data_IF_320637974337
#
_entry.id   IF_320637974337
#
_cell.length_a   1.000
_cell.length_b   1.000
_cell.length_c   1.000
_cell.angle_alpha   90.00
_cell.angle_beta   90.00
_cell.angle_gamma   90.00
#
_symmetry.space_group_name_H-M   'P 1'
#
loop_
_entity.id
_entity.type
_entity.pdbx_description
1 polymer ?
#
# COMPACT_ATOMS: atom_id res chain seq x y z
N UNK A 1 5.86 -15.55 8.98
CA UNK A 1 5.48 -15.34 7.39
C UNK A 1 3.97 -15.21 7.39
N UNK A 2 3.27 -14.19 7.91
CA UNK A 2 2.02 -14.03 7.75
C UNK A 2 1.57 -13.03 6.57
N UNK A 3 1.99 -13.04 5.66
CA UNK A 3 1.83 -11.95 4.66
C UNK A 3 2.61 -12.06 3.66
N UNK A 4 0.81 -12.29 2.16
CA UNK A 4 1.35 -12.89 0.98
C UNK A 4 1.32 -11.33 0.02
N UNK A 5 2.30 -11.62 -0.75
CA UNK A 5 2.01 -10.87 -2.29
C UNK A 5 0.83 -10.81 -3.10
N UNK A 6 0.08 -9.88 -3.02
CA UNK A 6 -1.17 -10.01 -3.88
C UNK A 6 -0.76 -9.84 -5.27
N UNK A 7 -0.14 -8.34 -5.77
CA UNK A 7 -0.14 -7.29 -6.52
C UNK A 7 1.36 -6.71 -6.48
N UNK A 8 1.72 -6.08 -7.78
CA UNK A 8 3.08 -5.43 -7.17
C UNK A 8 3.25 -4.43 -8.79
N UNK A 9 3.63 -3.32 -8.78
CA UNK A 9 3.46 -2.60 -9.79
C UNK A 9 5.03 -2.05 -9.49
N UNK A 10 5.89 -2.50 -10.76
CA UNK A 10 7.69 -2.58 -10.26
C UNK A 10 7.82 -0.91 -9.95
N UNK A 11 8.28 -0.45 -8.62
CA UNK A 11 8.87 0.75 -8.12
C UNK A 11 7.52 1.52 -8.08
N UNK A 12 6.20 1.15 -8.28
CA UNK A 12 5.51 1.87 -7.78
C UNK A 12 4.29 1.82 -6.42
N UNK A 13 4.20 0.46 -6.15
CA UNK A 13 3.80 -0.48 -5.54
C UNK A 13 3.58 -1.90 -5.15
N UNK A 14 3.47 -2.25 -3.63
CA UNK A 14 3.22 -3.47 -3.60
C UNK A 14 1.77 -3.83 -2.57
N UNK A 15 0.82 -4.46 -3.00
CA UNK A 15 -0.15 -4.90 -1.87
C UNK A 15 -0.15 -6.37 -1.27
N UNK A 16 0.17 -6.45 -0.08
CA UNK A 16 -0.02 -7.87 0.83
C UNK A 16 -1.75 -8.00 1.44
N UNK A 17 -1.86 -9.09 1.55
CA UNK A 17 -3.10 -10.09 2.42
C UNK A 17 -1.90 -10.79 3.37
N UNK A 18 -3.16 -10.35 4.59
CA UNK A 18 -2.03 -11.17 5.67
C UNK A 18 -2.96 -12.70 5.53
N UNK A 19 -2.58 -13.52 6.05
CA UNK A 19 -2.83 -14.98 5.06
C UNK A 19 -4.03 -15.40 6.61
N UNK A 20 -4.20 -14.91 7.69
CA UNK A 20 -5.21 -15.31 8.95
C UNK A 20 -5.96 -14.26 9.17
N UNK A 21 -5.91 -13.17 8.68
CA UNK A 21 -6.73 -12.05 9.00
C UNK A 21 -7.28 -11.31 7.63
N UNK A 22 -8.16 -11.01 7.59
CA UNK A 22 -8.51 -10.00 6.01
C UNK A 22 -7.88 -8.87 6.03
N UNK A 23 -7.02 -8.40 6.81
CA UNK A 23 -6.02 -7.48 6.46
C UNK A 23 -5.60 -7.34 5.61
N UNK A 24 -5.25 -6.26 4.89
CA UNK A 24 -4.20 -5.65 3.58
C UNK A 24 -3.07 -4.68 3.75
N UNK A 25 -2.32 -4.44 3.09
CA UNK A 25 -1.31 -3.38 3.40
C UNK A 25 -0.90 -2.80 2.33
N UNK A 26 -0.84 -1.72 1.80
CA UNK A 26 -0.54 -1.45 0.92
C UNK A 26 0.91 -0.70 0.91
N UNK A 27 2.00 -0.85 0.09
CA UNK A 27 3.56 -0.12 0.48
C UNK A 27 3.53 0.15 -0.97
N UNK A 28 3.77 2.15 -1.02
CA UNK A 28 4.15 2.91 -1.89
C UNK A 28 5.76 2.80 -1.54
N UNK A 29 6.74 2.74 -2.82
CA UNK A 29 8.11 3.28 -3.10
C UNK A 29 7.93 4.97 -3.61
N UNK A 30 8.15 5.69 -3.01
CA UNK A 30 8.17 7.14 -3.55
C UNK A 30 10.25 7.46 -3.80
N UNK A 31 10.36 7.62 -4.97
CA UNK A 31 11.75 8.25 -5.43
C UNK A 31 12.60 9.16 -4.57
N UNK A 32 11.76 9.57 -3.22
CA UNK A 32 12.90 10.89 -2.57
C UNK A 32 13.92 10.45 -2.13
N UNK A 33 15.16 10.84 -2.04
CA UNK A 33 16.25 10.58 -1.45
C UNK A 33 16.48 9.55 -1.28
N UNK A 34 16.98 8.41 -2.16
CA UNK A 34 17.32 7.35 -2.70
C UNK A 34 16.20 6.05 -2.66
N UNK A 35 14.61 6.03 -1.66
CA UNK A 35 14.00 5.55 -2.09
C UNK A 35 13.53 5.99 -0.78
N UNK A 36 11.85 5.84 -0.60
CA UNK A 36 10.90 6.02 0.76
C UNK A 36 9.80 4.60 0.70
N UNK A 37 10.16 3.88 1.46
CA UNK A 37 9.33 3.31 1.36
C UNK A 37 7.79 3.48 2.26
N UNK A 38 6.99 3.45 2.11
CA UNK A 38 5.26 4.25 3.48
C UNK A 38 4.56 2.90 2.83
N UNK A 39 4.14 2.43 4.24
CA UNK A 39 3.14 1.51 4.36
C UNK A 39 1.53 2.24 5.18
N UNK A 40 0.61 1.33 4.45
CA UNK A 40 -0.81 1.89 4.46
C UNK A 40 -1.58 0.64 4.96
N UNK A 41 -2.25 0.50 6.03
CA UNK A 41 -2.81 -0.92 6.33
C UNK A 41 -4.67 -0.46 5.71
N UNK A 42 -5.05 -1.11 4.73
CA UNK A 42 -6.53 -1.15 4.53
C UNK A 42 -7.60 -1.05 4.91
N UNK A 43 -8.30 -0.13 5.25
CA UNK A 43 -9.20 0.44 6.10
C UNK A 43 -10.59 -0.98 5.42
N UNK A 44 -11.26 -1.17 5.94
CA UNK A 44 -12.81 -2.15 5.62
C UNK A 44 -13.07 -1.26 4.91
N UNK A 45 -13.39 -0.29 4.08
CA UNK A 45 -14.25 0.11 2.83
C UNK A 45 -12.96 -0.10 1.89
N UNK A 46 -11.52 0.22 2.41
CA UNK A 46 -11.07 -0.37 0.77
C UNK A 46 -11.07 -1.19 0.64
N UNK A 47 -10.83 -2.26 1.38
CA UNK A 47 -10.86 -3.55 1.35
C UNK A 47 -11.93 -3.77 0.21
N UNK A 48 -12.84 -3.53 0.70
CA UNK A 48 -14.08 -3.92 -0.27
C UNK A 48 -14.16 -2.93 -1.30
N UNK A 49 -13.74 -2.02 -1.54
CA UNK A 49 -13.79 -1.48 -2.91
C UNK A 49 -12.47 -1.89 -3.32
N UNK A 50 -11.61 -2.30 -3.20
CA UNK A 50 -10.49 -3.26 -4.00
C UNK A 50 -10.49 -4.96 -4.18
N UNK A 51 -12.12 -5.36 -3.89
CA UNK A 51 -12.78 -6.60 -4.05
C UNK A 51 -13.39 -6.81 -5.06
N UNK A 52 -14.19 -4.90 -5.33
CA UNK A 52 -15.19 -5.13 -6.25
C UNK A 52 -14.66 -4.33 -7.47
N UNK A 53 -13.48 -3.76 -7.54
CA UNK A 53 -12.97 -2.61 -8.31
C UNK A 53 -11.60 -2.90 -8.69
N UNK A 54 -10.92 -3.71 -7.97
CA UNK A 54 -9.49 -4.13 -7.80
C UNK A 54 -8.58 -3.20 -7.86
N UNK A 55 -7.42 -2.88 -8.23
CA UNK A 55 -6.67 -2.15 -8.43
C UNK A 55 -6.75 -0.49 -7.75
N UNK A 56 -7.79 -0.52 -8.94
CA UNK A 56 -8.28 0.96 -9.31
C UNK A 56 -9.00 1.89 -8.62
N UNK A 57 -9.42 1.41 -7.36
CA UNK A 57 -10.13 1.69 -6.08
C UNK A 57 -8.98 2.12 -5.35
N UNK A 58 -7.57 1.68 -5.45
CA UNK A 58 -6.65 2.71 -4.35
C UNK A 58 -5.75 3.00 -4.72
N UNK A 59 -5.67 3.91 -6.09
CA UNK A 59 -5.25 4.29 -7.21
C UNK A 59 -5.15 6.18 -5.84
N UNK A 60 -6.60 6.93 -5.88
CA UNK A 60 -6.22 8.11 -5.26
C UNK A 60 -5.79 7.84 -3.46
N UNK A 61 -5.63 6.47 -2.68
CA UNK A 61 -5.19 6.53 -2.15
C UNK A 61 -3.34 6.41 -2.25
N UNK A 62 -3.14 5.50 -2.89
CA UNK A 62 -1.86 6.11 -3.43
C UNK A 62 -0.91 7.41 -3.76
N UNK A 63 -1.95 8.16 -4.13
CA UNK A 63 -1.97 9.56 -4.67
C UNK A 63 -1.50 10.44 -2.94
N UNK A 64 -2.94 9.92 -2.71
CA UNK A 64 -2.59 11.00 -0.94
C UNK A 64 -1.64 9.98 -0.08
N UNK A 65 -0.91 9.10 -0.47
CA UNK A 65 0.16 8.62 0.77
C UNK A 65 1.65 9.66 -0.27
N UNK A 66 1.41 9.71 -1.68
CA UNK A 66 2.54 10.34 -2.10
C UNK A 66 2.86 11.68 -1.91
N UNK A 67 1.20 12.17 -1.68
CA UNK A 67 1.25 13.83 -1.11
C UNK A 67 1.89 14.17 0.29
N UNK A 68 0.98 13.28 0.73
CA UNK A 68 0.76 13.50 2.73
C UNK A 68 1.60 12.41 3.27
N UNK A 69 2.88 11.64 2.87
CA UNK A 69 3.67 10.97 2.94
C UNK A 69 4.00 11.13 4.81
N UNK A 70 4.05 12.37 4.97
CA UNK A 70 4.55 12.26 6.54
C UNK A 70 3.08 12.11 7.69
N UNK A 71 2.08 11.93 7.11
CA UNK A 71 1.30 11.46 7.88
C UNK A 71 0.91 9.81 7.78
N UNK A 72 1.65 9.31 7.02
CA UNK A 72 1.75 7.68 7.11
C UNK A 72 3.06 6.77 7.82
N UNK A 73 2.87 5.71 8.22
CA UNK A 73 4.13 5.13 8.49
C UNK A 73 5.11 4.60 7.48
N UNK A 74 6.94 5.55 7.64
CA UNK A 74 7.56 5.26 6.86
C UNK A 74 8.40 4.02 7.62
N UNK A 75 8.56 3.05 6.98
CA UNK A 75 9.05 1.84 6.81
C UNK A 75 10.26 1.39 6.38
N UNK A 76 11.05 2.04 5.63
CA UNK A 76 12.67 2.29 5.00
C UNK A 76 12.66 3.58 4.40
N UNK A 77 14.18 4.08 4.76
CA UNK A 77 14.60 5.00 3.86
C UNK A 77 16.01 4.02 3.25
N UNK A 78 15.85 4.31 1.72
CA UNK A 78 16.44 4.11 0.80
C UNK A 78 18.00 5.13 0.29
#
# INVERSE_FOLDING_TARGET
MNWEKLTSKDHEYMLFKHNTNSSYKLITCKPIAGGLDIIHYLTQKEIQDYQDFGIESLKSRMVDMDKNFSKYEVISWR
#
